data_IF_497316808717
#
_entry.id   IF_497316808717
#
_cell.length_a   1.000
_cell.length_b   1.000
_cell.length_c   1.000
_cell.angle_alpha   90.00
_cell.angle_beta   90.00
_cell.angle_gamma   90.00
#
_symmetry.space_group_name_H-M   'P 1'
#
loop_
_entity.id
_entity.type
_entity.pdbx_description
1 polymer ?
#
# COMPACT_ATOMS: atom_id res chain seq x y z
N UNK A 1 18.65 16.51 22.65
CA UNK A 1 18.16 15.76 21.67
C UNK A 1 16.98 15.46 21.04
N UNK A 2 16.76 16.46 19.82
CA UNK A 2 15.53 16.27 18.71
C UNK A 2 14.69 14.84 18.89
N UNK A 3 13.96 14.45 19.05
CA UNK A 3 13.31 13.00 19.34
C UNK A 3 12.34 13.12 17.69
N UNK A 4 13.17 13.10 16.59
CA UNK A 4 12.08 13.27 15.15
C UNK A 4 11.72 11.64 15.47
N UNK A 5 10.09 12.23 15.68
CA UNK A 5 8.89 11.02 15.33
C UNK A 5 8.97 10.71 13.72
N UNK A 6 8.45 9.52 13.32
CA UNK A 6 8.14 8.85 12.19
C UNK A 6 6.87 8.18 12.20
N UNK A 7 5.58 8.64 11.64
CA UNK A 7 4.50 7.61 11.77
C UNK A 7 4.32 7.29 10.16
N UNK A 8 4.30 5.65 9.73
CA UNK A 8 4.10 5.22 9.10
C UNK A 8 2.48 4.43 9.21
N UNK A 9 1.15 5.55 8.24
CA UNK A 9 0.20 4.70 8.69
C UNK A 9 -0.72 4.32 7.50
N UNK A 10 -1.61 3.16 7.83
CA UNK A 10 -2.32 2.79 6.61
C UNK A 10 -3.48 4.38 6.35
N UNK A 11 -4.13 3.62 5.00
CA UNK A 11 -5.41 5.30 5.01
C UNK A 11 -6.37 4.46 5.50
N UNK A 12 -7.23 3.32 4.59
CA UNK A 12 -8.36 2.94 4.83
C UNK A 12 -8.52 2.34 6.05
N UNK A 13 -9.33 2.66 7.18
CA UNK A 13 -9.70 2.35 8.33
C UNK A 13 -8.51 2.52 9.75
N UNK A 14 -7.60 3.12 9.32
CA UNK A 14 -7.08 4.26 10.09
C UNK A 14 -6.58 6.21 9.97
N UNK A 15 -6.31 6.45 8.61
CA UNK A 15 -6.76 8.02 9.10
C UNK A 15 -8.05 8.42 7.98
N UNK A 16 -8.46 7.13 7.35
CA UNK A 16 -9.77 7.15 6.49
C UNK A 16 -10.97 6.34 7.58
N UNK A 17 -11.98 6.74 7.74
CA UNK A 17 -13.22 6.39 7.74
C UNK A 17 -13.35 4.99 6.80
N UNK A 18 -13.72 3.69 7.51
CA UNK A 18 -13.57 2.73 6.52
C UNK A 18 -14.81 2.34 5.63
N UNK A 19 -15.85 2.84 6.29
CA UNK A 19 -17.48 3.56 5.52
C UNK A 19 -17.36 4.41 4.44
N UNK A 20 -16.75 5.35 4.84
CA UNK A 20 -17.37 6.76 3.92
C UNK A 20 -16.42 7.35 3.40
N UNK A 21 -14.85 6.61 3.77
CA UNK A 21 -13.70 7.62 3.44
C UNK A 21 -13.32 8.88 3.85
N UNK A 22 -14.14 9.65 4.87
CA UNK A 22 -13.93 10.76 5.22
C UNK A 22 -13.01 10.75 6.25
N UNK A 23 -11.90 12.31 6.61
CA UNK A 23 -11.08 12.41 7.08
C UNK A 23 -11.11 13.62 7.87
N UNK A 24 -12.15 14.62 7.97
CA UNK A 24 -12.25 15.45 8.75
C UNK A 24 -12.15 15.91 9.77
N UNK A 25 -12.17 14.98 10.84
CA UNK A 25 -11.95 14.80 12.05
C UNK A 25 -10.05 14.69 12.24
N UNK A 26 -9.74 13.75 11.07
CA UNK A 26 -8.12 13.47 10.91
C UNK A 26 -7.23 14.61 10.31
N UNK A 27 -7.74 15.48 9.83
CA UNK A 27 -7.04 16.87 9.12
C UNK A 27 -6.65 17.59 9.85
N UNK A 28 -7.46 18.14 10.86
CA UNK A 28 -6.80 18.86 12.14
C UNK A 28 -5.53 18.26 12.48
N UNK A 29 -5.44 16.98 12.87
CA UNK A 29 -4.63 16.05 14.23
C UNK A 29 -3.56 16.61 13.16
N UNK A 30 -3.44 16.02 11.72
CA UNK A 30 -2.43 15.56 11.06
C UNK A 30 -1.29 16.56 10.55
N UNK A 31 -2.36 18.15 10.37
CA UNK A 31 -1.60 19.34 10.15
C UNK A 31 -0.61 19.73 11.54
N UNK A 32 -1.50 19.76 13.07
CA UNK A 32 -1.14 19.28 14.01
C UNK A 32 -0.07 18.93 14.01
N UNK A 33 0.41 17.61 13.87
CA UNK A 33 1.15 16.66 14.06
C UNK A 33 2.60 17.21 13.13
N UNK A 34 2.40 17.76 11.71
CA UNK A 34 2.84 18.14 10.82
C UNK A 34 3.61 19.42 11.14
N UNK A 35 2.73 20.57 12.30
CA UNK A 35 3.49 21.23 12.93
C UNK A 35 4.49 21.41 13.88
N UNK A 36 4.45 20.06 14.39
CA UNK A 36 5.68 19.77 15.49
C UNK A 36 6.38 18.73 14.74
N UNK A 37 6.93 19.20 13.48
CA UNK A 37 7.58 18.47 12.87
C UNK A 37 7.98 16.60 12.80
N UNK A 38 6.48 16.61 13.35
CA UNK A 38 6.55 15.10 12.81
C UNK A 38 6.01 14.61 11.10
N UNK A 39 7.05 13.83 11.03
CA UNK A 39 7.21 12.88 9.65
C UNK A 39 5.84 12.15 9.65
N UNK A 40 5.25 12.24 8.83
CA UNK A 40 3.78 11.16 8.42
C UNK A 40 4.48 10.98 7.44
N UNK A 41 4.35 9.20 7.04
CA UNK A 41 4.06 8.60 5.52
C UNK A 41 3.12 7.66 5.53
N UNK A 42 2.20 7.84 4.96
CA UNK A 42 1.02 7.04 4.25
C UNK A 42 1.72 5.89 3.60
N UNK A 43 1.07 4.32 3.91
CA UNK A 43 1.92 3.31 3.40
C UNK A 43 0.79 2.39 3.27
N UNK A 44 0.19 2.48 2.22
CA UNK A 44 -1.41 1.79 1.81
C UNK A 44 -1.46 0.43 0.58
N UNK A 45 -2.29 0.29 0.70
CA UNK A 45 -2.28 -0.78 -0.67
C UNK A 45 -3.23 -0.16 -1.65
N UNK A 46 -3.59 1.35 -1.92
CA UNK A 46 -3.67 2.27 -2.93
C UNK A 46 -2.45 2.72 -3.76
N UNK A 47 -3.29 3.04 -4.94
CA UNK A 47 -2.33 3.47 -5.80
C UNK A 47 -1.51 4.88 -5.92
N UNK A 48 -0.78 4.91 -6.67
CA UNK A 48 0.10 6.24 -6.88
C UNK A 48 -1.14 7.72 -7.04
N UNK A 49 -1.99 7.48 -7.61
CA UNK A 49 -3.10 8.21 -7.94
C UNK A 49 -4.38 8.63 -6.84
N UNK A 50 -4.74 7.33 -6.55
CA UNK A 50 -5.43 7.22 -5.47
C UNK A 50 -4.94 8.39 -3.91
N UNK A 51 -3.63 7.89 -3.77
CA UNK A 51 -3.13 8.97 -2.61
C UNK A 51 -2.92 10.55 -3.14
N UNK A 52 -2.42 11.07 -4.86
CA UNK A 52 -2.45 11.63 -4.97
C UNK A 52 -3.60 13.09 -4.87
N UNK A 53 -4.86 12.28 -4.97
CA UNK A 53 -6.01 12.74 -4.98
C UNK A 53 -6.33 12.87 -3.36
N UNK A 54 -6.09 11.97 -2.28
CA UNK A 54 -6.27 12.10 -0.76
C UNK A 54 -5.09 13.12 -0.63
N UNK A 55 -4.37 13.39 -0.71
CA UNK A 55 -3.00 14.31 -0.80
C UNK A 55 -4.05 15.73 -1.21
N UNK A 56 -4.34 15.96 -2.28
CA UNK A 56 -4.99 17.41 -2.73
C UNK A 56 -6.09 17.50 -1.92
N UNK A 57 -7.17 16.46 -1.56
CA UNK A 57 -8.29 16.87 -0.47
C UNK A 57 -7.64 17.57 0.60
N UNK A 58 -6.34 16.89 1.26
CA UNK A 58 -6.32 17.50 2.60
C UNK A 58 -5.33 18.83 2.37
N UNK A 59 -4.88 19.30 1.04
CA UNK A 59 -4.01 20.22 0.62
C UNK A 59 -2.55 19.92 1.57
N UNK A 60 -1.78 18.95 1.41
CA UNK A 60 -1.15 18.84 1.75
C UNK A 60 0.33 17.97 0.86
N UNK A 61 1.87 18.06 0.74
CA UNK A 61 2.47 17.47 0.19
C UNK A 61 3.11 16.79 1.26
N UNK A 62 2.90 15.15 0.89
CA UNK A 62 3.70 14.33 2.00
C UNK A 62 4.71 12.93 1.08
N UNK A 63 5.48 12.25 1.51
CA UNK A 63 6.67 11.23 1.07
C UNK A 63 5.40 10.15 1.00
N UNK A 64 4.86 9.49 0.22
CA UNK A 64 4.23 8.24 0.90
C UNK A 64 4.51 6.71 -0.01
N UNK A 65 3.80 5.70 0.39
CA UNK A 65 4.56 4.34 0.06
C UNK A 65 2.81 3.87 -0.72
N UNK A 66 3.07 3.24 -1.69
CA UNK A 66 2.18 2.94 -2.86
C UNK A 66 1.92 1.68 -2.81
N UNK A 67 1.11 0.73 -3.50
CA UNK A 67 0.73 -0.59 -3.62
C UNK A 67 1.69 -1.46 -2.57
N UNK A 68 1.11 -1.70 -1.39
CA UNK A 68 1.45 -2.79 -0.70
C UNK A 68 3.32 -2.28 -0.20
N UNK A 69 3.77 -1.57 -0.39
CA UNK A 69 5.06 -1.24 -0.60
C UNK A 69 5.81 -1.47 -1.76
N UNK A 70 5.30 -1.55 -2.91
CA UNK A 70 5.77 -1.01 -4.06
C UNK A 70 6.60 -0.34 -4.64
N UNK A 71 6.01 0.96 -4.36
CA UNK A 71 7.23 1.87 -4.81
C UNK A 71 6.75 3.17 -4.14
N UNK A 72 7.90 3.62 -3.37
CA UNK A 72 8.13 5.28 -2.12
C UNK A 72 8.45 6.11 -3.11
N UNK A 73 7.83 7.58 -2.59
CA UNK A 73 7.27 8.35 -3.88
C UNK A 73 7.76 9.45 -2.74
N UNK A 74 7.96 10.90 -3.52
CA UNK A 74 8.45 12.16 -2.64
C UNK A 74 9.10 11.81 -1.63
N UNK A 75 10.03 11.16 -1.30
CA UNK A 75 11.24 11.30 -0.12
C UNK A 75 11.98 12.27 -0.29
N UNK A 76 11.96 12.97 -1.17
CA UNK A 76 12.88 14.50 -1.58
C UNK A 76 12.31 15.61 -1.00
N UNK A 77 11.23 15.31 -0.52
CA UNK A 77 10.70 16.45 0.46
C UNK A 77 11.06 16.21 1.86
N UNK A 78 11.73 15.23 2.05
CA UNK A 78 12.19 15.48 3.76
C UNK A 78 13.83 15.79 3.49
N UNK A 79 14.21 15.44 2.34
CA UNK A 79 15.84 16.09 2.07
C UNK A 79 15.76 16.13 0.63
N UNK A 80 16.20 17.44 -0.44
CA UNK A 80 16.35 17.52 -1.30
C UNK A 80 17.43 16.55 -2.33
N UNK A 81 18.57 15.90 -1.38
CA UNK A 81 19.42 14.97 -2.31
C UNK A 81 18.56 13.10 -2.41
N UNK A 82 17.92 13.16 -1.57
CA UNK A 82 16.96 11.79 -1.82
C UNK A 82 15.87 11.86 -3.20
N UNK A 83 15.89 10.73 -3.25
CA UNK A 83 15.28 10.64 -5.17
C UNK A 83 13.87 10.72 -4.38
N UNK A 84 13.18 11.14 -5.92
CA UNK A 84 11.42 11.37 -5.65
C UNK A 84 10.76 10.07 -5.57
N UNK A 85 11.43 9.02 -6.47
CA UNK A 85 10.50 7.88 -6.68
C UNK A 85 11.84 6.94 -6.43
N UNK A 86 11.56 5.54 -5.32
CA UNK A 86 12.08 4.19 -5.29
C UNK A 86 11.14 3.03 -5.56
N UNK A 87 11.68 2.37 -6.85
CA UNK A 87 10.91 1.44 -7.01
C UNK A 87 11.16 0.48 -6.40
N UNK A 88 10.47 -0.95 -5.61
CA UNK A 88 11.28 -1.89 -5.07
C UNK A 88 10.26 -3.53 -5.71
N UNK A 89 9.52 -3.14 -6.55
CA UNK A 89 8.67 -4.36 -6.92
C UNK A 89 8.79 -4.52 -8.32
N UNK A 90 8.39 -5.51 -9.17
CA UNK A 90 8.81 -5.83 -10.22
C UNK A 90 6.95 -5.53 -11.41
N UNK A 91 7.57 -4.99 -12.67
CA UNK A 91 6.26 -4.25 -12.92
C UNK A 91 5.01 -5.73 -12.92
N UNK A 92 3.53 -5.29 -12.75
CA UNK A 92 2.20 -6.43 -12.96
C UNK A 92 2.45 -6.97 -13.74
N UNK A 93 3.08 -6.73 -14.94
CA UNK A 93 2.67 -7.69 -16.77
C UNK A 93 4.01 -8.54 -16.09
N UNK A 94 5.07 -8.51 -15.53
CA UNK A 94 5.87 -9.94 -15.00
C UNK A 94 5.42 -10.55 -13.90
N UNK A 95 4.42 -9.71 -12.59
CA UNK A 95 4.39 -10.61 -12.41
C UNK A 95 2.99 -11.51 -12.64
N UNK A 96 2.01 -10.96 -13.48
CA UNK A 96 0.96 -11.60 -14.19
C UNK A 96 1.48 -13.08 -14.91
N UNK A 97 2.57 -12.27 -15.05
CA UNK A 97 3.00 -13.46 -16.61
C UNK A 97 3.89 -15.12 -16.02
N UNK A 98 4.29 -14.27 -14.56
CA UNK A 98 4.51 -15.61 -13.40
C UNK A 98 3.50 -16.60 -12.88
N UNK A 99 2.82 -15.72 -12.50
CA UNK A 99 1.36 -16.49 -11.58
C UNK A 99 0.36 -17.16 -12.69
N UNK A 100 0.57 -16.58 -14.10
CA UNK A 100 -0.47 -17.15 -15.50
C UNK A 100 -0.21 -18.28 -15.99
N UNK A 101 1.55 -18.52 -15.96
CA UNK A 101 2.66 -19.62 -16.17
C UNK A 101 2.60 -20.59 -15.32
N UNK A 102 2.21 -20.13 -14.11
CA UNK A 102 2.65 -21.45 -13.05
C UNK A 102 1.96 -21.86 -12.17
N UNK A 103 0.07 -21.14 -12.36
CA UNK A 103 -0.91 -21.87 -11.81
C UNK A 103 -1.86 -22.63 -12.24
N UNK A 104 -2.55 -23.54 -12.32
CA UNK A 104 -3.48 -24.49 -12.50
C UNK A 104 -4.50 -23.36 -13.22
N UNK A 105 -4.73 -24.17 -14.44
CA UNK A 105 -6.12 -23.13 -15.12
C UNK A 105 -7.57 -23.32 -14.26
N UNK A 106 -7.65 -24.82 -13.39
CA UNK A 106 -8.78 -24.88 -12.31
C UNK A 106 -8.64 -23.45 -11.36
N UNK A 107 -7.46 -23.77 -11.25
CA UNK A 107 -7.27 -22.37 -10.04
C UNK A 107 -7.38 -20.92 -10.18
N UNK A 108 -6.78 -20.48 -11.69
CA UNK A 108 -6.87 -19.68 -12.63
C UNK A 108 -8.64 -18.77 -12.53
N UNK A 109 -9.35 -19.81 -12.94
CA UNK A 109 -10.48 -19.66 -13.71
C UNK A 109 -11.68 -19.09 -12.43
N UNK A 110 -11.26 -19.39 -11.04
CA UNK A 110 -11.20 -19.16 -9.50
C UNK A 110 -10.75 -17.73 -9.19
N UNK A 111 -9.87 -16.77 -10.20
CA UNK A 111 -9.67 -15.33 -9.93
C UNK A 111 -10.39 -14.54 -10.62
N UNK A 112 -10.97 -13.98 -10.00
CA UNK A 112 -11.84 -12.52 -10.70
C UNK A 112 -11.54 -11.55 -10.45
N UNK A 113 -10.17 -11.09 -11.72
CA UNK A 113 -9.47 -10.13 -12.02
C UNK A 113 -10.52 -8.69 -12.24
N UNK A 114 -10.39 -7.65 -10.92
CA UNK A 114 -10.83 -6.36 -11.39
C UNK A 114 -10.78 -5.98 -12.16
N UNK A 115 -9.58 -6.18 -13.08
CA UNK A 115 -9.88 -4.85 -14.63
C UNK A 115 -10.52 -5.64 -15.26
N UNK A 116 -11.01 -7.02 -15.26
CA UNK A 116 -11.75 -7.79 -16.63
C UNK A 116 -13.14 -7.84 -16.51
N UNK A 117 -13.54 -6.89 -15.40
CA UNK A 117 -15.00 -6.93 -14.65
C UNK A 117 -15.48 -5.43 -15.51
N UNK A 118 -16.99 -5.57 -15.84
CA UNK A 118 -17.53 -4.44 -16.29
C UNK A 118 -17.54 -3.20 -15.05
N UNK A 119 -17.79 -2.14 -15.58
CA UNK A 119 -17.68 -0.88 -14.79
C UNK A 119 -18.05 -0.89 -13.39
N UNK A 120 -19.77 -1.70 -13.94
CA UNK A 120 -20.91 -1.68 -12.85
C UNK A 120 -20.23 -2.72 -11.58
N UNK A 121 -19.75 -3.75 -11.85
CA UNK A 121 -19.04 -4.74 -11.01
C UNK A 121 -17.53 -4.41 -10.12
N UNK A 122 -17.33 -3.63 -10.95
CA UNK A 122 -16.13 -2.60 -10.34
C UNK A 122 -16.64 -2.17 -9.07
N UNK A 123 -17.20 -1.32 -9.40
CA UNK A 123 -17.70 -0.61 -8.31
C UNK A 123 -18.46 -0.57 -7.39
N UNK A 124 -19.21 -2.10 -7.44
CA UNK A 124 -19.46 -2.74 -6.09
C UNK A 124 -18.98 -3.36 -5.68
N UNK A 125 -17.56 -4.08 -5.87
CA UNK A 125 -16.64 -4.37 -5.54
C UNK A 125 -15.87 -3.40 -5.03
N UNK A 126 -15.48 -2.75 -5.21
CA UNK A 126 -14.18 -1.60 -4.44
C UNK A 126 -15.37 -0.58 -3.81
N UNK A 127 -16.18 -0.50 -3.94
CA UNK A 127 -17.35 0.72 -3.84
C UNK A 127 -16.68 1.93 -4.20
N UNK A 128 -16.23 2.24 -5.41
CA UNK A 128 -15.50 3.37 -5.91
C UNK A 128 -16.76 3.90 -6.91
N UNK A 129 -16.02 4.99 -6.84
CA UNK A 129 -17.35 5.49 -8.16
C UNK A 129 -16.35 6.76 -9.21
N UNK A 130 -16.47 6.94 -9.88
CA UNK A 130 -16.00 8.02 -10.85
C UNK A 130 -14.21 8.38 -10.72
N UNK A 131 -13.98 9.10 -10.71
CA UNK A 131 -12.49 9.52 -10.63
C UNK A 131 -11.61 9.04 -9.66
N UNK A 132 -12.45 8.85 -8.58
CA UNK A 132 -11.63 7.43 -7.51
C UNK A 132 -11.61 6.33 -7.84
N UNK A 133 -12.60 5.88 -8.43
CA UNK A 133 -12.29 4.37 -9.57
C UNK A 133 -11.26 4.05 -10.30
N UNK A 134 -11.60 5.20 -11.00
CA UNK A 134 -10.33 5.35 -12.30
C UNK A 134 -8.59 5.28 -11.72
N UNK A 135 -8.59 5.93 -10.96
CA UNK A 135 -7.32 6.13 -9.72
C UNK A 135 -7.30 4.94 -9.11
N UNK A 136 -7.94 4.21 -9.10
CA UNK A 136 -7.82 3.11 -8.14
C UNK A 136 -6.98 1.74 -9.02
N UNK A 137 -8.00 2.13 -10.77
CA UNK A 137 -7.26 0.95 -11.77
C UNK A 137 -6.08 1.19 -12.45
N UNK A 138 -5.37 2.56 -11.92
CA UNK A 138 -4.25 2.71 -12.15
C UNK A 138 -2.70 1.87 -11.88
N UNK A 139 -2.91 0.83 -11.37
CA UNK A 139 -2.30 0.01 -10.77
C UNK A 139 -0.81 -0.02 -11.84
N UNK A 140 0.47 -0.17 -11.39
CA UNK A 140 1.76 -0.48 -11.96
C UNK A 140 1.89 -1.53 -11.82
N UNK A 141 2.03 -2.45 -10.25
CA UNK A 141 2.68 -3.45 -9.53
C UNK A 141 1.92 -4.73 -9.73
N UNK A 142 0.72 -4.04 -8.99
CA UNK A 142 -0.50 -5.03 -8.62
C UNK A 142 -1.60 -5.34 -9.50
N UNK A 143 -2.42 -7.00 -9.07
CA UNK A 143 -3.59 -6.78 -10.00
C UNK A 143 -4.36 -7.24 -8.86
N UNK A 144 -5.72 -6.56 -8.20
CA UNK A 144 -6.56 -6.90 -7.17
C UNK A 144 -7.63 -7.63 -7.74
N UNK A 145 -7.97 -8.66 -7.39
CA UNK A 145 -8.64 -9.99 -7.79
C UNK A 145 -9.58 -10.66 -6.44
N UNK A 146 -10.76 -10.98 -6.45
CA UNK A 146 -11.21 -12.33 -5.37
C UNK A 146 -11.14 -13.72 -6.11
N UNK A 147 -11.32 -13.85 -5.31
CA UNK A 147 -10.39 -15.89 -5.13
C UNK A 147 -12.93 -16.66 -4.79
N UNK A 148 -12.57 -17.12 -5.89
CA UNK A 148 -13.86 -18.12 -5.57
C UNK A 148 -13.87 -19.90 -5.44
N UNK A 149 -12.35 -19.60 -4.98
CA UNK A 149 -11.99 -21.03 -4.77
C UNK A 149 -12.48 -21.41 -3.28
N UNK A 150 -12.58 -22.60 -2.95
CA UNK A 150 -12.43 -23.58 -1.74
C UNK A 150 -11.39 -22.80 -0.76
N UNK A 151 -11.12 -22.74 0.68
CA UNK A 151 -10.08 -22.46 1.61
C UNK A 151 -8.82 -23.02 1.12
N UNK A 152 -9.31 -24.44 1.91
CA UNK A 152 -7.66 -25.41 0.71
C UNK A 152 -7.40 -24.91 -0.38
N UNK A 153 -8.27 -24.54 -1.70
CA UNK A 153 -7.47 -24.13 -2.63
C UNK A 153 -6.78 -22.42 -2.95
N UNK A 154 -7.62 -21.66 -1.96
CA UNK A 154 -6.64 -20.55 -1.10
C UNK A 154 -5.46 -20.84 -0.53
N UNK A 155 -5.46 -21.76 0.05
CA UNK A 155 -3.94 -21.80 1.21
C UNK A 155 -3.04 -22.65 -0.03
N UNK A 156 -3.35 -23.39 -0.38
CA UNK A 156 -2.41 -23.70 -2.06
C UNK A 156 -1.76 -22.53 -2.83
N UNK A 157 -3.04 -21.63 -3.55
CA UNK A 157 -3.09 -20.39 -4.27
C UNK A 157 -1.78 -19.67 -3.30
N UNK A 158 -1.45 -19.23 -2.16
CA UNK A 158 -0.87 -18.54 -1.13
C UNK A 158 0.31 -19.15 -1.34
N UNK A 159 0.86 -20.21 -0.87
CA UNK A 159 2.06 -20.95 -0.54
C UNK A 159 2.50 -21.42 -1.79
N UNK A 160 2.13 -21.46 -3.38
CA UNK A 160 2.44 -21.67 -4.63
C UNK A 160 3.12 -20.15 -5.10
N UNK A 161 2.15 -19.47 -4.92
CA UNK A 161 2.89 -17.78 -5.16
C UNK A 161 3.90 -17.59 -4.97
N UNK A 162 4.18 -17.93 -3.49
CA UNK A 162 5.34 -17.73 -2.14
C UNK A 162 6.34 -18.36 -2.60
N UNK A 163 6.60 -19.47 -3.13
CA UNK A 163 7.36 -20.26 -3.92
C UNK A 163 7.85 -19.89 -5.21
N UNK A 164 6.82 -18.92 -6.17
CA UNK A 164 7.51 -18.51 -7.14
C UNK A 164 8.13 -17.18 -6.87
N UNK A 165 8.19 -16.64 -5.75
CA UNK A 165 9.07 -15.30 -5.47
C UNK A 165 7.62 -14.11 -5.68
N UNK A 166 6.63 -14.51 -5.72
CA UNK A 166 5.33 -13.45 -5.59
C UNK A 166 4.83 -13.61 -4.94
N UNK A 167 3.80 -12.84 -4.41
CA UNK A 167 2.81 -12.41 -3.04
C UNK A 167 1.49 -12.47 -3.83
N UNK A 168 0.47 -12.72 -2.81
CA UNK A 168 -0.60 -12.36 -2.86
C UNK A 168 -0.92 -12.21 -1.59
N UNK A 169 -1.34 -10.74 -1.20
CA UNK A 169 -1.92 -10.40 -0.06
C UNK A 169 -3.64 -10.13 -0.10
N UNK A 170 -4.07 -10.37 1.27
CA UNK A 170 -5.55 -9.91 1.31
C UNK A 170 -6.01 -8.67 1.97
N UNK A 171 -6.79 -8.03 1.11
CA UNK A 171 -7.16 -6.59 1.83
C UNK A 171 -8.62 -6.80 2.28
N UNK A 172 -9.08 -5.82 2.62
CA UNK A 172 -10.75 -5.93 3.47
C UNK A 172 -11.40 -6.00 2.28
N UNK A 173 -11.03 -6.13 1.02
CA UNK A 173 -12.38 -6.10 -0.21
C UNK A 173 -12.29 -7.37 -1.02
N UNK A 174 -10.42 -7.02 -1.69
CA UNK A 174 -10.05 -8.28 -2.80
C UNK A 174 -8.47 -8.34 -2.31
N UNK A 175 -8.15 -9.59 -2.84
CA UNK A 175 -6.70 -10.23 -2.38
C UNK A 175 -6.16 -9.25 -3.90
N UNK A 176 -4.50 -9.15 -3.68
CA UNK A 176 -3.44 -7.95 -4.47
C UNK A 176 -2.77 -9.08 -5.32
N UNK A 177 -2.59 -9.71 -6.20
CA UNK A 177 -1.29 -10.62 -6.72
C UNK A 177 -0.54 -9.67 -7.30
N UNK A 178 1.00 -9.40 -6.46
CA UNK A 178 2.36 -8.66 -6.36
C UNK A 178 3.29 -9.05 -6.47
N UNK A 179 4.42 -8.56 -6.41
CA UNK A 179 6.01 -9.02 -5.94
C UNK A 179 6.47 -9.16 -4.34
N UNK A 180 6.96 -9.84 -4.20
CA UNK A 180 7.40 -10.05 -2.74
C UNK A 180 7.97 -8.87 -2.14
N UNK A 181 7.00 -8.09 -1.95
CA UNK A 181 7.29 -7.02 -0.86
C UNK A 181 6.26 -6.56 -0.46
N UNK A 182 6.46 -5.50 0.79
CA UNK A 182 5.15 -5.10 1.60
C UNK A 182 5.61 -3.91 2.42
N UNK A 183 4.47 -3.81 3.16
CA UNK A 183 4.84 -1.64 3.97
C UNK A 183 5.46 -2.32 5.26
N UNK A 184 6.24 -3.17 5.45
CA UNK A 184 7.52 -3.52 6.28
C UNK A 184 8.69 -3.25 5.83
N UNK A 185 8.66 -4.17 4.69
CA UNK A 185 10.38 -3.81 3.75
C UNK A 185 10.35 -2.21 2.83
N UNK A 186 9.36 -1.82 2.60
CA UNK A 186 9.10 -0.35 2.30
C UNK A 186 9.54 0.54 3.38
N UNK A 187 8.80 0.76 4.76
CA UNK A 187 9.10 1.32 6.26
C UNK A 187 10.93 1.00 6.23
N UNK A 188 11.13 -0.27 6.11
CA UNK A 188 12.52 0.05 6.23
C UNK A 188 13.48 0.35 5.75
N UNK A 189 13.28 0.16 4.27
CA UNK A 189 14.12 1.08 3.32
C UNK A 189 13.95 2.52 3.51
N UNK A 190 13.04 3.63 4.03
CA UNK A 190 12.88 4.45 4.36
C UNK A 190 13.62 4.84 5.90
N UNK A 191 12.90 4.19 6.53
CA UNK A 191 13.69 4.48 7.79
C UNK A 191 15.36 4.52 7.78
N UNK A 192 15.88 3.47 7.08
CA UNK A 192 17.71 3.29 6.15
C UNK A 192 18.03 4.53 5.51
N UNK A 193 17.34 4.87 4.69
CA UNK A 193 17.60 6.23 3.64
C UNK A 193 17.72 7.53 4.89
N UNK A 194 16.91 7.28 6.16
CA UNK A 194 16.53 9.00 6.96
C UNK A 194 18.01 8.86 8.02
N UNK A 195 18.25 7.65 8.78
CA UNK A 195 19.97 7.27 9.31
C UNK A 195 20.73 7.07 8.69
N UNK A 196 20.89 7.53 7.60
CA UNK A 196 22.17 7.27 6.55
C UNK A 196 23.01 8.58 7.44
N UNK A 197 22.53 9.35 8.19
CA UNK A 197 23.65 10.23 9.26
C UNK A 197 23.69 9.81 10.77
N UNK A 198 24.78 9.05 11.53
CA UNK A 198 24.91 8.30 12.28
C UNK A 198 23.98 9.62 13.65
N UNK A 199 23.59 10.33 13.86
CA UNK A 199 23.27 11.09 14.62
C UNK A 199 21.64 11.49 14.59
N UNK A 200 21.04 11.16 13.70
CA UNK A 200 19.44 10.78 13.71
C UNK A 200 18.65 9.54 14.59
N UNK A 201 18.08 9.63 15.39
CA UNK A 201 17.37 8.67 16.38
C UNK A 201 15.86 9.21 15.66
N UNK A 202 15.04 8.08 14.85
CA UNK A 202 13.96 7.84 14.80
C UNK A 202 12.76 7.64 15.91
N UNK A 203 11.90 7.52 16.47
CA UNK A 203 10.86 7.01 17.18
C UNK A 203 9.86 7.14 16.05
N UNK A 204 9.90 5.27 15.77
CA UNK A 204 8.95 5.35 14.99
C UNK A 204 7.15 4.69 15.38
N UNK A 205 6.58 5.18 14.93
CA UNK A 205 4.96 4.35 15.18
C UNK A 205 4.60 4.08 13.73
N UNK A 206 3.33 2.94 13.59
CA UNK A 206 3.06 2.87 13.04
C UNK A 206 1.41 2.07 13.16
N UNK A 207 0.44 2.86 12.54
CA UNK A 207 -0.68 2.62 12.56
C UNK A 207 -1.76 1.54 11.37
N UNK A 208 -1.83 0.79 11.57
CA UNK A 208 -2.82 0.06 10.59
C UNK A 208 -4.13 -0.93 11.32
N UNK A 209 -4.68 -1.66 10.75
CA UNK A 209 -5.95 -2.02 11.00
C UNK A 209 -6.21 -3.35 10.18
N UNK A 210 -5.34 -4.16 9.43
CA UNK A 210 -5.63 -5.16 8.58
C UNK A 210 -4.27 -5.99 8.88
N UNK A 211 -4.59 -7.63 8.34
CA UNK A 211 -3.23 -8.64 8.14
C UNK A 211 -2.28 -7.57 7.05
N UNK A 212 -2.34 -6.72 6.52
CA UNK A 212 -1.45 -6.22 5.63
C UNK A 212 -0.63 -5.28 6.09
N UNK A 213 -0.32 -4.64 7.30
CA UNK A 213 0.30 -3.51 7.96
C UNK A 213 1.04 -4.59 8.95
N UNK A 214 0.61 -5.76 9.29
CA UNK A 214 1.39 -6.32 10.21
C UNK A 214 3.02 -6.13 9.96
N UNK A 215 3.34 -6.46 8.59
CA UNK A 215 4.74 -6.24 8.56
C UNK A 215 5.36 -4.83 9.08
N UNK A 216 4.39 -3.64 8.83
CA UNK A 216 5.28 -2.54 9.14
C UNK A 216 4.68 -2.22 10.57
N UNK A 217 3.42 -2.68 11.42
CA UNK A 217 3.42 -2.78 13.22
C UNK A 217 5.14 -3.78 13.45
N UNK A 218 5.11 -4.41 13.08
CA UNK A 218 6.55 -5.27 13.87
C UNK A 218 7.70 -4.44 13.29
N UNK A 219 8.22 -3.27 12.77
CA UNK A 219 9.18 -2.30 12.69
C UNK A 219 8.87 -1.39 13.62
N UNK A 220 8.13 -1.37 13.73
CA UNK A 220 7.78 0.01 14.73
C UNK A 220 8.16 -0.11 16.19
N UNK A 221 8.93 1.09 16.58
CA UNK A 221 8.71 0.78 17.89
C UNK A 221 7.35 1.03 18.91
N UNK A 222 6.40 1.41 18.30
CA UNK A 222 5.39 1.50 18.83
C UNK A 222 4.83 1.54 18.02
#
# INVERSE_FOLDING_TARGET
>A
MNNNVLIFTDLDGSLLNKKKFHFTKAKKYIRELISKDVLIIPNTSKTENEIKLFLKELNLKLPFISENGSEIHNINLIKKKFPKKITLARTKKIIYKIFEKNTDKTILDKCDFIYKMSKRNQTKVLGLKGKKLQASLKRKFTFPFIFRGSLAQKNSLLSNSSKLGISIQEGGRVMNLGDKVNKGLASRKVIKILKNNKKNHFSTIAVGDNVNDLSMLKISNF
#
